data_IF_393760240525
#
_entry.id   IF_393760240525
#
_cell.length_a   1.000
_cell.length_b   1.000
_cell.length_c   1.000
_cell.angle_alpha   90.00
_cell.angle_beta   90.00
_cell.angle_gamma   90.00
#
_symmetry.space_group_name_H-M   'P 1'
#
loop_
_entity.id
_entity.type
_entity.pdbx_description
1 polymer ?
#
# COMPACT_ATOMS: atom_id res chain seq x y z
N UNK A 1 0.94 -39.44 11.81
CA UNK A 1 1.15 -38.14 11.95
C UNK A 1 0.83 -37.10 11.42
N UNK A 2 -0.29 -36.03 11.23
CA UNK A 2 -0.42 -34.88 10.35
C UNK A 2 0.11 -34.35 9.40
N UNK A 3 -0.11 -33.95 8.33
CA UNK A 3 -0.09 -33.38 7.68
C UNK A 3 -0.84 -32.25 7.90
N UNK A 4 -0.63 -31.10 8.34
CA UNK A 4 -0.72 -29.61 8.66
C UNK A 4 -0.97 -28.95 7.22
N UNK A 5 -2.41 -28.83 6.93
CA UNK A 5 -2.85 -27.92 5.91
C UNK A 5 -3.04 -26.61 6.54
N UNK A 6 -1.56 -25.55 6.11
CA UNK A 6 -1.25 -24.75 6.26
C UNK A 6 -3.00 -23.89 5.64
N UNK A 7 -3.73 -22.90 6.43
CA UNK A 7 -4.52 -22.10 5.43
C UNK A 7 -4.02 -20.64 5.35
N UNK A 8 -3.65 -20.51 3.89
CA UNK A 8 -3.56 -19.65 3.53
C UNK A 8 -4.42 -18.28 4.13
N UNK A 9 -4.01 -17.88 4.62
CA UNK A 9 -5.84 -16.78 5.39
C UNK A 9 -5.45 -15.71 4.24
N UNK A 10 -6.75 -15.58 2.89
CA UNK A 10 -6.82 -14.69 2.18
C UNK A 10 -7.49 -13.61 2.91
N UNK A 11 -6.34 -12.30 2.53
CA UNK A 11 -6.48 -10.86 2.92
C UNK A 11 -7.96 -10.70 2.05
N UNK A 12 -9.47 -10.06 2.90
CA UNK A 12 -10.17 -9.73 1.77
C UNK A 12 -9.35 -8.93 1.12
N UNK A 13 -9.63 -9.20 -0.47
CA UNK A 13 -9.63 -8.53 -1.24
C UNK A 13 -10.34 -7.70 -1.77
N UNK A 14 -10.37 -6.30 -1.38
CA UNK A 14 -11.64 -5.11 -1.52
C UNK A 14 -12.03 -4.93 -3.08
N UNK A 15 -12.90 -5.74 -2.97
CA UNK A 15 -14.12 -5.83 -3.78
C UNK A 15 -14.19 -4.98 -4.68
N UNK A 16 -13.75 -4.63 -6.34
CA UNK A 16 -14.10 -3.91 -7.14
C UNK A 16 -12.91 -3.18 -7.67
N UNK A 17 -11.63 -3.16 -7.29
CA UNK A 17 -10.58 -2.68 -8.04
C UNK A 17 -10.47 -3.41 -9.56
N UNK A 18 -10.71 -2.68 -10.76
CA UNK A 18 -10.46 -2.94 -11.97
C UNK A 18 -8.97 -3.55 -11.80
N UNK A 19 -9.03 -4.47 -12.91
CA UNK A 19 -7.96 -5.69 -12.82
C UNK A 19 -6.63 -4.71 -13.76
N UNK A 20 -7.00 -3.64 -14.46
CA UNK A 20 -6.08 -2.98 -15.31
C UNK A 20 -5.24 -1.71 -14.06
N UNK A 21 -5.79 -1.75 -12.51
CA UNK A 21 -4.94 -0.70 -12.18
C UNK A 21 -4.10 -1.13 -11.16
N UNK A 22 -4.80 -3.09 -11.01
CA UNK A 22 -3.50 -3.90 -10.22
C UNK A 22 -2.06 -4.06 -11.15
N UNK A 23 -2.11 -3.20 -12.00
CA UNK A 23 -0.78 -3.67 -12.93
C UNK A 23 0.02 -2.59 -12.74
N UNK A 24 -0.23 -1.49 -12.25
CA UNK A 24 0.43 -0.60 -12.09
C UNK A 24 0.39 -0.31 -10.17
N UNK A 25 -0.53 -1.31 -9.44
CA UNK A 25 -0.29 -1.41 -7.98
C UNK A 25 0.77 -1.35 -7.41
N UNK A 26 1.17 -0.68 -6.52
CA UNK A 26 2.47 -0.53 -5.67
C UNK A 26 2.16 -0.79 -4.22
N UNK A 27 2.38 -1.51 -3.40
CA UNK A 27 2.48 -1.85 -1.88
C UNK A 27 2.79 -0.79 -1.08
N UNK A 28 2.29 0.21 -0.68
CA UNK A 28 2.61 1.64 0.59
C UNK A 28 4.19 1.11 1.24
N UNK A 29 4.57 -0.32 1.78
CA UNK A 29 5.45 -0.79 2.17
C UNK A 29 6.98 -0.91 1.36
N UNK A 30 6.63 -1.00 0.19
CA UNK A 30 7.43 -1.51 -1.25
C UNK A 30 7.90 0.51 -1.69
N UNK A 31 6.88 1.57 -0.95
CA UNK A 31 7.27 3.00 -1.72
C UNK A 31 7.87 3.32 -0.20
N UNK A 32 7.21 3.29 0.65
CA UNK A 32 7.79 4.18 1.76
C UNK A 32 8.77 3.26 2.60
N UNK A 33 9.02 1.94 1.96
CA UNK A 33 9.73 0.78 3.51
C UNK A 33 9.23 0.82 4.50
N UNK A 34 10.50 1.47 5.55
CA UNK A 34 9.83 1.81 7.00
C UNK A 34 9.75 2.64 7.71
N UNK A 35 9.56 3.69 6.40
CA UNK A 35 8.84 5.02 7.06
C UNK A 35 7.71 5.18 7.00
N UNK A 36 7.14 6.15 7.43
CA UNK A 36 5.69 6.68 8.10
C UNK A 36 5.53 7.87 7.23
N UNK A 37 6.32 8.50 6.34
CA UNK A 37 6.26 9.92 5.67
C UNK A 37 7.37 9.67 4.45
N UNK A 38 6.96 10.00 3.10
CA UNK A 38 7.85 9.89 2.00
C UNK A 38 7.61 11.37 1.59
N UNK A 39 8.47 11.95 1.26
CA UNK A 39 8.93 12.96 -0.31
C UNK A 39 8.69 12.66 -1.51
N UNK A 40 7.55 12.90 -2.51
CA UNK A 40 7.69 12.87 -3.47
C UNK A 40 7.94 14.21 -4.56
N UNK A 41 8.97 14.33 -5.22
CA UNK A 41 8.68 15.52 -6.06
C UNK A 41 8.20 15.62 -7.44
N UNK A 42 7.62 16.43 -7.69
CA UNK A 42 7.03 16.14 -9.12
C UNK A 42 6.77 17.65 -9.37
N UNK A 43 7.41 17.48 -11.05
CA UNK A 43 6.76 18.89 -11.76
C UNK A 43 7.70 20.11 -10.42
N UNK A 44 8.60 19.62 -10.38
CA UNK A 44 9.52 20.58 -9.27
C UNK A 44 8.84 21.28 -8.24
N UNK A 45 7.70 20.61 -7.85
CA UNK A 45 6.81 20.64 -6.18
C UNK A 45 7.22 19.47 -5.33
N UNK A 46 7.07 20.37 -4.28
CA UNK A 46 7.11 18.86 -2.99
C UNK A 46 6.19 18.35 -2.61
N UNK A 47 5.41 17.14 -2.80
CA UNK A 47 4.54 16.51 -1.98
C UNK A 47 5.17 15.57 -0.85
N UNK A 48 4.01 15.73 0.39
CA UNK A 48 4.02 14.63 1.44
C UNK A 48 3.36 13.71 1.51
N UNK A 49 3.83 12.28 1.04
CA UNK A 49 3.19 10.93 1.40
C UNK A 49 3.04 10.38 2.83
N UNK A 50 1.83 10.49 3.53
CA UNK A 50 2.28 9.75 4.96
C UNK A 50 1.11 9.08 5.49
N UNK A 51 1.59 7.91 6.07
CA UNK A 51 0.44 6.76 6.84
C UNK A 51 0.08 8.07 8.09
N UNK A 52 -1.42 7.79 8.12
CA UNK A 52 -1.97 8.32 9.27
C UNK A 52 -2.50 6.85 10.51
N UNK A 53 -2.78 7.50 11.55
CA UNK A 53 -3.14 6.79 12.69
C UNK A 53 -4.06 5.59 12.20
N UNK A 54 -5.07 5.98 11.31
CA UNK A 54 -6.09 5.31 11.47
C UNK A 54 -5.70 3.82 9.65
N UNK A 55 -4.99 4.18 9.82
CA UNK A 55 -4.14 3.00 8.51
C UNK A 55 -4.08 3.85 7.07
N UNK A 56 -4.68 4.28 6.88
CA UNK A 56 -5.04 5.59 5.57
C UNK A 56 -3.78 6.82 5.07
N UNK A 57 -3.27 6.37 4.03
CA UNK A 57 -2.56 7.02 3.25
C UNK A 57 -3.02 8.31 3.42
N UNK A 58 -2.26 9.97 3.39
CA UNK A 58 -2.73 11.07 2.45
C UNK A 58 -1.44 11.77 2.02
N UNK A 59 -1.88 12.36 1.00
CA UNK A 59 -1.11 13.04 0.04
C UNK A 59 -1.07 14.66 0.45
N UNK A 60 -0.25 15.37 0.61
CA UNK A 60 -0.21 16.72 1.01
C UNK A 60 0.51 17.26 0.37
N UNK A 61 0.59 18.51 -0.39
CA UNK A 61 1.21 19.76 -0.52
C UNK A 61 2.23 20.56 0.11
#
# INVERSE_FOLDING_TARGET
MEHVQTLATARPVEAGIPHSLLENAVSSRSLMGSASTLIIEHMGMHYVLRATRNGKLILTK
#
